data_IF_809154536919
#
_entry.id   IF_809154536919
#
_cell.length_a   1.000
_cell.length_b   1.000
_cell.length_c   1.000
_cell.angle_alpha   90.00
_cell.angle_beta   90.00
_cell.angle_gamma   90.00
#
_symmetry.space_group_name_H-M   'P 1'
#
loop_
_entity.id
_entity.type
_entity.pdbx_description
1 polymer ?
#
# COMPACT_ATOMS: atom_id res chain seq x y z
N UNK A 1 4.93 39.15 -13.99
CA UNK A 1 5.08 38.75 -12.26
C UNK A 1 4.31 37.45 -11.60
N UNK A 2 3.20 37.26 -12.07
CA UNK A 2 2.26 36.16 -11.83
C UNK A 2 3.06 34.29 -11.64
N UNK A 3 3.84 33.95 -12.76
CA UNK A 3 4.10 32.85 -13.46
C UNK A 3 5.28 32.57 -12.10
N UNK A 4 6.33 33.86 -11.84
CA UNK A 4 7.34 33.31 -10.78
C UNK A 4 6.39 33.27 -9.54
N UNK A 5 5.72 33.67 -8.91
CA UNK A 5 5.44 33.24 -7.82
C UNK A 5 4.10 31.73 -8.07
N UNK A 6 3.72 31.40 -8.65
CA UNK A 6 3.45 30.26 -8.99
C UNK A 6 4.32 28.54 -8.77
N UNK A 7 5.10 29.54 -10.33
CA UNK A 7 6.75 28.11 -10.06
C UNK A 7 7.12 27.59 -8.47
N UNK A 8 7.19 28.94 -7.83
CA UNK A 8 7.95 28.55 -6.29
C UNK A 8 6.95 28.28 -5.44
N UNK A 9 5.23 28.11 -5.41
CA UNK A 9 4.53 27.70 -5.08
C UNK A 9 5.01 26.28 -5.63
N UNK A 10 4.89 25.73 -6.56
CA UNK A 10 5.08 24.14 -7.21
C UNK A 10 5.96 23.68 -6.22
N UNK A 11 7.17 24.44 -6.67
CA UNK A 11 8.24 23.65 -5.97
C UNK A 11 8.56 23.82 -4.66
N UNK A 12 7.69 24.62 -3.63
CA UNK A 12 7.66 24.10 -1.98
C UNK A 12 6.92 23.04 -1.69
N UNK A 13 5.48 22.98 -2.89
CA UNK A 13 5.01 21.82 -2.58
C UNK A 13 5.21 20.33 -2.95
N UNK A 14 6.10 20.84 -3.94
CA UNK A 14 6.73 19.04 -4.23
C UNK A 14 7.83 18.94 -3.74
N UNK A 15 8.70 19.40 -2.60
CA UNK A 15 9.07 19.28 -1.55
C UNK A 15 8.70 19.24 -0.49
N UNK A 16 7.69 19.68 -0.47
CA UNK A 16 7.17 19.11 1.54
C UNK A 16 6.45 17.68 0.72
N UNK A 17 5.61 16.93 -0.41
CA UNK A 17 5.30 16.06 -0.32
C UNK A 17 6.38 14.64 -0.66
N UNK A 18 7.58 15.36 -1.14
CA UNK A 18 8.53 14.23 -1.22
C UNK A 18 9.31 14.07 0.53
N UNK A 19 9.49 14.92 1.38
CA UNK A 19 9.53 15.19 2.52
C UNK A 19 8.92 14.36 3.43
N UNK A 20 7.89 13.84 3.22
CA UNK A 20 6.46 13.48 3.84
C UNK A 20 7.03 11.97 3.29
N UNK A 21 7.69 11.67 2.13
CA UNK A 21 7.05 10.39 1.68
C UNK A 21 8.87 9.60 2.61
N UNK A 22 9.78 10.06 2.36
CA UNK A 22 11.26 10.00 2.38
C UNK A 22 10.79 9.62 4.02
N UNK A 23 10.14 11.30 4.71
CA UNK A 23 10.33 10.61 6.31
C UNK A 23 9.35 9.36 7.01
N UNK A 24 8.25 8.94 5.74
CA UNK A 24 7.66 7.68 5.99
C UNK A 24 8.32 6.41 5.71
N UNK A 25 9.33 6.04 4.48
CA UNK A 25 10.25 4.86 4.58
C UNK A 25 11.17 5.42 5.31
N UNK A 26 11.91 6.28 6.19
CA UNK A 26 12.59 6.00 6.94
C UNK A 26 12.11 5.81 8.50
N UNK A 27 11.01 5.59 8.84
CA UNK A 27 10.12 5.38 9.81
C UNK A 27 9.56 4.23 9.90
N UNK A 28 9.08 3.31 8.38
CA UNK A 28 7.97 2.21 8.76
C UNK A 28 8.93 1.51 7.55
N UNK A 29 8.80 0.22 7.67
CA UNK A 29 8.84 -1.22 6.62
C UNK A 29 8.17 -0.99 5.61
N UNK A 30 8.40 -1.09 4.77
CA UNK A 30 7.64 -1.08 3.18
C UNK A 30 8.03 -1.58 2.56
N UNK A 31 7.04 -2.79 2.46
CA UNK A 31 7.40 -3.84 0.61
C UNK A 31 6.13 -3.48 0.00
N UNK A 32 6.19 -3.26 -1.28
CA UNK A 32 5.39 -3.76 -2.12
C UNK A 32 5.31 -4.63 -2.83
N UNK A 33 4.07 -5.52 -2.72
CA UNK A 33 3.70 -6.29 -3.07
C UNK A 33 3.58 -7.02 -3.67
N UNK A 34 3.09 -6.53 -4.93
CA UNK A 34 2.53 -6.39 -6.59
C UNK A 34 3.50 -5.16 -7.50
N UNK A 35 4.26 -5.89 -8.57
CA UNK A 35 4.09 -4.91 -9.30
C UNK A 35 3.52 -5.00 -10.67
N UNK A 36 3.35 -4.09 -11.36
CA UNK A 36 2.30 -3.97 -12.88
C UNK A 36 3.81 -4.34 -13.92
N UNK A 37 3.61 -5.37 -14.47
CA UNK A 37 5.33 -5.44 -15.63
C UNK A 37 4.31 -5.80 -16.69
N UNK A 38 4.34 -5.27 -17.85
CA UNK A 38 3.90 -5.64 -19.27
C UNK A 38 2.29 -5.65 -19.01
N UNK A 39 1.16 -5.12 -17.95
CA UNK A 39 -0.37 -5.35 -17.77
C UNK A 39 -0.39 -5.92 -16.44
N UNK A 40 0.25 -6.99 -16.62
CA UNK A 40 -0.16 -8.16 -15.82
C UNK A 40 0.54 -7.98 -14.01
N UNK A 41 -0.62 -8.11 -13.09
CA UNK A 41 0.34 -8.34 -11.75
C UNK A 41 0.97 -9.21 -11.16
N UNK A 42 2.77 -9.08 -11.11
CA UNK A 42 3.66 -10.04 -9.99
C UNK A 42 3.55 -9.42 -9.04
N UNK A 43 3.61 -10.86 -8.53
CA UNK A 43 3.86 -10.51 -6.88
C UNK A 43 6.02 -10.64 -7.09
N UNK A 44 6.16 -9.89 -6.10
CA UNK A 44 7.45 -9.80 -5.73
C UNK A 44 8.01 -10.68 -4.50
N UNK A 45 9.50 -10.60 -5.21
CA UNK A 45 10.00 -11.72 -4.18
C UNK A 45 10.03 -11.49 -2.35
N UNK A 46 10.35 -10.42 -2.57
CA UNK A 46 10.24 -9.52 -1.09
C UNK A 46 9.37 -10.28 0.04
N UNK A 47 7.94 -9.75 -0.91
CA UNK A 47 6.69 -10.11 -0.52
C UNK A 47 6.57 -11.62 -0.23
N UNK A 48 6.73 -12.80 -1.03
CA UNK A 48 6.93 -14.10 -0.84
C UNK A 48 7.53 -14.53 0.33
N UNK A 49 8.83 -14.16 0.40
CA UNK A 49 9.70 -13.88 1.43
C UNK A 49 9.08 -13.94 3.04
N UNK A 50 8.06 -12.83 3.00
CA UNK A 50 7.88 -12.22 4.22
C UNK A 50 6.02 -13.02 4.59
N UNK A 51 5.62 -13.29 3.47
CA UNK A 51 4.80 -13.92 3.25
C UNK A 51 4.81 -15.27 3.86
N UNK A 52 5.89 -16.36 3.31
CA UNK A 52 6.41 -17.36 3.94
C UNK A 52 7.14 -17.67 5.71
N UNK A 53 7.21 -16.35 6.27
CA UNK A 53 7.99 -16.17 7.58
C UNK A 53 6.77 -15.97 8.29
N UNK A 54 5.36 -15.32 7.99
CA UNK A 54 4.37 -15.41 8.72
C UNK A 54 3.23 -16.18 8.78
N UNK A 55 2.85 -16.12 9.61
CA UNK A 55 1.46 -17.07 10.48
C UNK A 55 0.44 -16.93 9.36
N UNK A 56 0.09 -15.54 9.11
CA UNK A 56 -1.14 -15.54 8.36
C UNK A 56 -0.74 -15.38 6.60
N UNK A 57 -1.58 -16.02 5.54
CA UNK A 57 -1.14 -16.12 4.57
C UNK A 57 -2.02 -15.25 3.92
N UNK A 58 -1.61 -14.65 2.07
CA UNK A 58 -2.64 -13.61 1.56
C UNK A 58 -3.68 -14.17 1.79
N UNK A 59 -4.00 -15.29 0.94
CA UNK A 59 -5.42 -15.62 1.50
C UNK A 59 -6.19 -15.59 2.40
N UNK A 60 -5.77 -16.16 3.73
CA UNK A 60 -6.34 -15.74 5.20
C UNK A 60 -5.94 -14.46 5.17
N UNK A 61 -5.66 -13.68 5.29
CA UNK A 61 -5.58 -11.94 5.06
C UNK A 61 -6.89 -11.28 4.10
N UNK A 62 -6.87 -12.08 3.03
CA UNK A 62 -8.15 -11.69 2.21
C UNK A 62 -9.10 -11.89 2.83
N UNK A 63 -9.43 -13.37 3.51
CA UNK A 63 -10.82 -13.83 3.74
C UNK A 63 -11.08 -12.57 5.08
N UNK A 64 -10.00 -12.06 6.09
CA UNK A 64 -10.43 -11.49 7.27
C UNK A 64 -10.52 -9.85 6.73
N UNK A 65 -10.03 -9.75 6.01
CA UNK A 65 -10.43 -7.81 5.07
C UNK A 65 -11.80 -8.02 4.31
N UNK A 66 -11.82 -9.23 3.59
CA UNK A 66 -13.61 -9.22 3.08
C UNK A 66 -14.56 -9.12 4.30
N UNK A 67 -14.77 -10.17 5.15
CA UNK A 67 -15.21 -10.04 6.34
C UNK A 67 -15.38 -8.55 6.84
N UNK A 68 -14.08 -7.92 7.44
CA UNK A 68 -14.47 -6.90 7.46
C UNK A 68 -14.76 -5.56 6.62
N UNK A 69 -14.49 -5.63 5.33
CA UNK A 69 -15.82 -4.58 4.58
C UNK A 69 -16.83 -4.88 4.44
N UNK A 70 -17.33 -6.44 4.82
CA UNK A 70 -18.56 -6.68 4.11
C UNK A 70 -19.68 -6.28 5.65
N UNK A 71 -19.18 -6.05 6.68
CA UNK A 71 -19.96 -6.01 7.82
C UNK A 71 -19.76 -4.01 7.93
N UNK A 72 -19.09 -3.26 7.21
CA UNK A 72 -19.53 -2.18 6.94
C UNK A 72 -20.13 -1.90 5.55
N UNK A 73 -19.97 -2.20 4.58
CA UNK A 73 -20.61 -2.48 3.13
C UNK A 73 -21.87 -3.01 2.76
N UNK A 74 -22.41 -3.97 3.70
CA UNK A 74 -23.59 -4.48 3.00
C UNK A 74 -22.81 -4.99 1.63
N UNK A 75 -22.02 -5.60 1.12
CA UNK A 75 -22.08 -6.41 0.55
C UNK A 75 -21.83 -7.58 0.05
N UNK A 76 -22.99 -7.95 -0.31
CA UNK A 76 -23.54 -9.79 -0.28
C UNK A 76 -22.43 -10.67 -1.39
N UNK A 77 -21.62 -9.96 -2.07
CA UNK A 77 -20.98 -10.73 -2.54
C UNK A 77 -19.37 -11.27 -2.80
N UNK A 78 -19.07 -11.72 -1.45
CA UNK A 78 -17.73 -12.29 -1.29
C UNK A 78 -17.70 -13.79 -2.33
N UNK A 79 -17.63 -13.07 -3.36
CA UNK A 79 -17.43 -14.54 -4.16
C UNK A 79 -15.65 -14.02 -4.12
N UNK A 80 -15.32 -15.32 -3.81
CA UNK A 80 -13.51 -15.62 -3.87
C UNK A 80 -12.81 -15.15 -4.98
N UNK A 81 -12.48 -13.81 -5.26
CA UNK A 81 -10.98 -13.25 -6.01
C UNK A 81 -9.90 -13.34 -5.37
N UNK A 82 -8.88 -14.15 -5.70
CA UNK A 82 -8.11 -13.99 -5.67
C UNK A 82 -7.41 -12.63 -5.73
N UNK A 83 -7.22 -12.16 -4.56
CA UNK A 83 -6.23 -10.47 -5.13
C UNK A 83 -5.40 -10.38 -3.85
N UNK A 84 -4.09 -9.37 -4.30
CA UNK A 84 -2.92 -8.97 -3.10
C UNK A 84 -3.43 -7.86 -2.40
N UNK A 85 -2.89 -7.89 -1.02
CA UNK A 85 -2.89 -6.28 -0.75
C UNK A 85 -1.78 -5.89 -1.30
N UNK A 86 -1.87 -4.58 -1.48
CA UNK A 86 -1.40 -3.10 -2.10
C UNK A 86 0.63 -3.20 -1.27
N UNK A 87 0.40 -3.45 -0.12
CA UNK A 87 1.47 -2.70 0.65
C UNK A 87 2.01 -4.04 2.03
N UNK A 88 2.77 -3.94 2.51
CA UNK A 88 2.98 -4.75 3.73
C UNK A 88 3.83 -3.66 4.41
N UNK A 89 3.21 -2.76 5.57
CA UNK A 89 3.40 -1.92 6.51
C UNK A 89 3.52 -2.44 7.94
N UNK A 90 5.27 -2.54 8.41
CA UNK A 90 5.44 -2.84 10.09
C UNK A 90 4.38 -4.26 10.46
N UNK A 91 4.37 -4.60 9.08
CA UNK A 91 4.26 -6.66 9.42
C UNK A 91 2.36 -6.92 9.03
N UNK A 92 1.96 -5.23 8.53
CA UNK A 92 0.19 -5.61 7.75
C UNK A 92 0.29 -5.81 6.51
N UNK A 93 -0.62 -6.57 5.93
CA UNK A 93 -1.28 -6.77 4.81
C UNK A 93 -2.00 -5.52 4.70
N UNK A 94 -1.65 -4.64 3.79
CA UNK A 94 -2.50 -3.20 3.87
C UNK A 94 -2.70 -3.34 2.30
N UNK A 95 -4.14 -3.42 2.46
CA UNK A 95 -5.25 -3.19 1.19
C UNK A 95 -5.61 -1.79 0.68
N UNK A 96 -4.97 -1.22 0.18
CA UNK A 96 -4.84 0.19 -0.68
C UNK A 96 -5.00 0.48 -1.98
N UNK A 97 -5.44 1.88 -2.38
CA UNK A 97 -5.03 1.94 -4.07
C UNK A 97 -4.28 1.92 -4.37
N UNK A 98 -3.49 1.25 -5.20
CA UNK A 98 -2.29 1.88 -6.83
C UNK A 98 -3.08 2.51 -7.20
N UNK A 99 -1.88 3.41 -8.29
CA UNK A 99 -1.96 4.54 -8.99
C UNK A 99 -1.36 4.13 -10.39
N UNK A 100 -1.68 3.25 -11.08
CA UNK A 100 -1.09 2.48 -11.95
C UNK A 100 -0.59 3.74 -13.30
N UNK A 101 -1.18 4.86 -13.49
CA UNK A 101 -0.46 5.72 -14.66
C UNK A 101 0.67 6.51 -13.41
N UNK A 102 0.29 6.40 -12.73
CA UNK A 102 1.94 7.49 -12.09
C UNK A 102 2.43 6.87 -11.26
N UNK A 103 2.46 5.20 -10.91
CA UNK A 103 3.52 4.53 -10.72
C UNK A 103 3.05 4.59 -9.07
N UNK A 104 2.14 4.73 -8.84
CA UNK A 104 2.49 5.14 -7.04
C UNK A 104 1.04 4.27 -5.57
N UNK A 105 1.44 4.18 -5.11
CA UNK A 105 0.45 2.91 -3.97
C UNK A 105 0.48 4.09 -3.23
N UNK A 106 -0.93 3.73 -2.54
CA UNK A 106 -1.49 4.90 -0.96
C UNK A 106 -0.76 3.69 0.22
N UNK A 107 -0.53 4.39 1.12
CA UNK A 107 -0.14 3.73 2.63
C UNK A 107 -1.49 4.29 3.27
N UNK A 108 -2.63 4.16 3.25
CA UNK A 108 -3.72 4.35 2.87
C UNK A 108 -5.02 3.00 3.19
N UNK A 109 -5.66 3.00 3.93
CA UNK A 109 -6.57 1.98 4.00
C UNK A 109 -6.86 1.11 5.03
N UNK A 110 -7.33 -0.27 4.73
CA UNK A 110 -7.43 -1.37 5.66
C UNK A 110 -6.09 -2.18 6.00
N UNK A 111 -5.56 -2.37 7.01
CA UNK A 111 -4.06 -3.56 7.37
C UNK A 111 -4.87 -4.35 7.86
N UNK A 112 -4.20 -6.17 7.53
CA UNK A 112 -4.19 -7.18 8.72
C UNK A 112 -2.98 -7.70 8.48
N UNK A 113 -2.87 -7.48 10.64
CA UNK A 113 -1.66 -7.70 11.02
C UNK A 113 -1.24 -9.46 10.57
N UNK A 114 0.19 -9.83 10.22
CA UNK A 114 0.64 -10.85 9.39
C UNK A 114 0.81 -11.66 10.76
N UNK A 115 0.63 -11.39 11.81
CA UNK A 115 0.99 -12.88 12.73
C UNK A 115 -0.23 -13.18 13.59
N UNK A 116 -1.24 -11.54 13.92
CA UNK A 116 -2.33 -11.88 14.63
C UNK A 116 -3.64 -11.85 13.91
N UNK A 117 -3.32 -11.29 12.76
CA UNK A 117 -5.38 -11.28 11.81
C UNK A 117 -5.42 -10.12 12.27
N UNK A 118 -4.96 -9.07 13.69
CA UNK A 118 -5.85 -7.47 13.70
C UNK A 118 -6.16 -7.02 12.67
N UNK A 119 -7.39 -6.58 12.50
CA UNK A 119 -7.53 -5.15 11.66
C UNK A 119 -6.82 -3.79 12.58
N UNK A 120 -6.63 -3.29 11.50
CA UNK A 120 -5.85 -1.84 11.94
C UNK A 120 -6.29 -0.65 10.45
N UNK A 121 -6.56 0.66 11.08
CA UNK A 121 -7.43 1.58 9.58
C UNK A 121 -5.73 2.08 9.75
N UNK A 122 -5.56 2.58 8.82
CA UNK A 122 -4.46 3.63 8.33
C UNK A 122 -5.02 4.84 7.66
N UNK A 123 -5.40 5.55 8.58
CA UNK A 123 -5.79 7.15 8.28
C UNK A 123 -4.75 7.94 7.76
N UNK A 124 -3.23 7.96 7.46
CA UNK A 124 -2.78 8.94 6.89
C UNK A 124 -2.77 8.72 5.78
N UNK A 125 -2.82 9.64 4.63
CA UNK A 125 -2.79 9.34 3.19
C UNK A 125 -1.19 9.73 2.89
N UNK A 126 -0.57 8.89 2.69
CA UNK A 126 0.83 8.94 2.29
C UNK A 126 1.13 8.14 0.59
N UNK A 127 1.13 8.75 -0.27
CA UNK A 127 1.58 8.54 -1.19
C UNK A 127 2.92 8.10 -1.71
N UNK A 128 3.03 6.82 -2.30
CA UNK A 128 4.98 6.12 -2.14
C UNK A 128 5.05 6.18 -3.43
N UNK A 129 6.31 6.60 -4.55
CA UNK A 129 6.84 5.98 -5.44
C UNK A 129 6.82 4.95 -5.38
N UNK A 130 6.53 3.89 -6.46
CA UNK A 130 6.97 2.36 -6.52
C UNK A 130 7.87 2.21 -7.13
N UNK A 131 9.08 3.12 -7.28
CA UNK A 131 10.69 3.34 -7.59
C UNK A 131 11.17 3.53 -6.21
N UNK A 132 10.41 4.36 -5.01
CA UNK A 132 11.34 4.32 -4.03
C UNK A 132 11.47 3.44 -3.22
N UNK A 133 10.70 1.76 -3.63
CA UNK A 133 10.84 1.04 -2.95
C UNK A 133 11.59 0.01 -3.57
N UNK A 134 12.09 0.11 -4.56
CA UNK A 134 12.98 -1.15 -5.39
C UNK A 134 14.37 -1.23 -5.17
N UNK A 135 14.60 -0.46 -3.81
CA UNK A 135 16.05 -0.08 -3.69
C UNK A 135 16.41 -0.70 -1.79
N UNK A 136 15.44 -1.55 -1.37
CA UNK A 136 16.07 -1.89 -0.04
C UNK A 136 16.66 -3.79 -0.14
#
# INVERSE_FOLDING_TARGET
MKFFTFFRLACIFLLLVSCKEKRFLNNHEVILVTNFINGDEKLREEAKIFESKNRIKFDESNKIYLRFISKYEKIDTVKSTHFYPALIIDGYYLYSFKNIKTNKVAAFGTGVNAQTGQVKQFKKVIWINEHSLKSN
#
